data_IF_065272403634
#
_entry.id   IF_065272403634
#
_cell.length_a   1.000
_cell.length_b   1.000
_cell.length_c   1.000
_cell.angle_alpha   90.00
_cell.angle_beta   90.00
_cell.angle_gamma   90.00
#
_symmetry.space_group_name_H-M   'P 1'
#
loop_
_entity.id
_entity.type
_entity.pdbx_description
1 polymer ?
#
# COMPACT_ATOMS: atom_id res chain seq x y z
N UNK A 1 8.44 28.83 9.80
CA UNK A 1 7.98 27.07 10.93
C UNK A 1 8.39 25.88 9.82
N UNK A 2 9.49 25.36 10.42
CA UNK A 2 9.70 24.58 9.80
C UNK A 2 8.41 23.29 9.40
N UNK A 3 8.53 22.78 8.35
CA UNK A 3 7.33 21.93 7.50
C UNK A 3 7.75 20.55 8.15
N UNK A 4 7.18 20.06 9.45
CA UNK A 4 7.00 18.14 9.07
C UNK A 4 6.29 17.97 7.67
N UNK A 5 7.47 16.94 7.04
CA UNK A 5 6.62 16.46 5.86
C UNK A 5 6.65 14.97 6.08
N UNK A 6 5.52 14.32 6.25
CA UNK A 6 5.38 12.82 5.67
C UNK A 6 5.37 12.56 4.58
N UNK A 7 5.93 11.64 3.71
CA UNK A 7 6.59 11.71 2.33
C UNK A 7 6.39 10.25 2.06
N UNK A 8 5.22 9.57 1.54
CA UNK A 8 4.95 8.61 1.71
C UNK A 8 5.78 8.14 -0.54
N UNK A 9 6.62 7.21 -0.25
CA UNK A 9 7.47 6.62 -1.81
C UNK A 9 6.45 5.11 -1.99
N UNK A 10 5.84 5.36 -3.42
CA UNK A 10 5.81 3.63 -4.16
C UNK A 10 7.17 3.71 -4.40
N UNK A 11 7.77 2.26 -4.23
CA UNK A 11 8.75 2.46 -5.35
C UNK A 11 8.58 2.17 -6.80
N UNK A 12 9.49 2.93 -7.64
CA UNK A 12 9.35 3.42 -9.10
C UNK A 12 9.20 2.15 -9.61
N UNK A 13 8.23 1.18 -9.49
CA UNK A 13 8.52 0.38 -11.22
C UNK A 13 7.25 0.28 -11.78
N UNK A 14 6.65 1.84 -11.96
CA UNK A 14 5.16 2.36 -12.60
C UNK A 14 5.11 3.48 -13.20
N UNK A 15 6.51 4.49 -12.61
CA UNK A 15 6.60 5.57 -13.26
C UNK A 15 7.73 6.07 -13.95
N UNK A 16 8.93 5.51 -14.08
CA UNK A 16 9.85 6.03 -14.80
C UNK A 16 10.52 4.97 -15.58
N UNK A 17 10.23 3.64 -15.70
CA UNK A 17 10.70 2.37 -16.26
C UNK A 17 12.21 2.19 -15.93
N UNK A 18 12.58 2.58 -15.63
CA UNK A 18 13.99 2.51 -14.64
C UNK A 18 13.88 1.60 -12.79
N UNK A 19 14.93 0.42 -12.80
CA UNK A 19 15.01 0.53 -11.64
C UNK A 19 15.83 1.21 -10.79
N UNK A 20 15.17 2.06 -10.49
CA UNK A 20 16.06 3.19 -9.79
C UNK A 20 16.01 2.78 -7.84
N UNK A 21 15.80 1.61 -7.44
CA UNK A 21 15.95 1.41 -6.14
C UNK A 21 15.89 -0.11 -5.95
N UNK A 22 16.46 -0.80 -5.08
CA UNK A 22 16.26 -2.04 -4.56
C UNK A 22 15.03 -2.16 -3.99
N UNK A 23 14.86 -1.86 -3.31
CA UNK A 23 13.63 -2.47 -2.19
C UNK A 23 13.36 -1.29 -1.26
N UNK A 24 12.01 -0.97 -0.47
CA UNK A 24 11.74 0.06 0.10
C UNK A 24 12.58 0.51 1.29
N UNK A 25 13.94 -0.07 1.70
CA UNK A 25 14.48 0.21 2.22
C UNK A 25 15.69 1.31 1.78
N UNK A 26 16.00 0.93 0.71
CA UNK A 26 17.03 1.54 -0.55
C UNK A 26 16.29 2.82 -0.31
N UNK A 27 15.04 3.06 -0.97
CA UNK A 27 14.64 3.95 -1.28
C UNK A 27 14.33 4.87 0.08
N UNK A 28 13.74 4.94 1.29
CA UNK A 28 13.94 5.10 2.33
C UNK A 28 15.38 6.09 2.67
N UNK A 29 16.47 5.01 2.35
CA UNK A 29 17.78 5.79 2.51
C UNK A 29 18.13 6.97 1.76
N UNK A 30 17.61 6.45 0.73
CA UNK A 30 18.23 7.78 -0.54
C UNK A 30 17.27 9.15 -0.46
N UNK A 31 16.11 8.85 -0.28
CA UNK A 31 15.10 9.80 0.11
C UNK A 31 15.83 10.64 1.33
N UNK A 32 16.40 9.82 2.62
CA UNK A 32 16.91 10.23 3.43
C UNK A 32 18.35 11.53 3.20
N UNK A 33 19.29 10.87 2.35
CA UNK A 33 20.00 11.39 1.47
C UNK A 33 19.96 12.70 0.59
N UNK A 34 18.83 12.62 0.62
CA UNK A 34 18.33 14.19 -0.29
C UNK A 34 17.63 14.91 0.44
N UNK A 35 17.17 14.44 1.15
CA UNK A 35 16.91 15.72 2.36
C UNK A 35 17.74 16.42 3.18
N UNK A 36 19.08 15.35 3.63
CA UNK A 36 20.10 16.14 4.39
C UNK A 36 19.48 15.29 5.90
N UNK A 37 20.32 15.62 6.78
CA UNK A 37 20.15 15.46 8.19
C UNK A 37 18.95 16.27 8.96
N UNK A 38 17.81 15.86 8.47
CA UNK A 38 16.42 16.23 8.89
C UNK A 38 15.85 15.16 9.58
N UNK A 39 15.34 15.74 10.98
CA UNK A 39 15.49 14.86 11.99
C UNK A 39 13.90 14.57 11.91
N UNK A 40 13.12 15.61 11.27
CA UNK A 40 11.50 15.87 10.49
C UNK A 40 11.39 15.23 9.36
N UNK A 41 11.87 14.52 8.81
CA UNK A 41 11.66 13.76 7.58
C UNK A 41 11.32 12.32 7.65
N UNK A 42 10.34 11.63 7.54
CA UNK A 42 9.89 10.58 8.26
C UNK A 42 9.31 9.59 6.79
N UNK A 43 10.16 9.20 6.05
CA UNK A 43 10.26 8.67 4.37
C UNK A 43 9.41 7.30 5.31
N UNK A 44 8.06 6.98 4.12
CA UNK A 44 7.78 5.56 4.35
C UNK A 44 7.86 5.25 2.63
N UNK A 45 8.02 3.64 2.28
CA UNK A 45 7.89 3.33 1.38
C UNK A 45 7.07 2.03 1.38
N UNK A 46 6.14 1.62 0.14
CA UNK A 46 5.33 0.62 -0.10
C UNK A 46 6.21 -0.14 -1.13
N UNK A 47 7.03 -0.91 -0.66
CA UNK A 47 8.25 -2.42 -1.14
C UNK A 47 7.80 -2.73 -2.56
N UNK A 48 6.20 -3.14 -2.51
CA UNK A 48 6.08 -3.28 -4.07
C UNK A 48 4.36 -2.77 -4.92
N UNK A 49 3.33 -2.58 -3.80
CA UNK A 49 2.01 -2.11 -4.61
C UNK A 49 1.51 -1.38 -2.98
N UNK A 50 0.80 -0.14 -3.12
CA UNK A 50 0.08 0.05 -2.11
C UNK A 50 -1.20 -0.87 -1.86
N UNK A 51 -1.58 -1.56 -3.32
CA UNK A 51 -2.80 -2.68 -3.05
C UNK A 51 -2.19 -3.89 -2.44
N UNK A 52 -1.32 -4.22 -1.55
CA UNK A 52 -0.83 -4.88 -0.58
C UNK A 52 -2.18 -4.71 0.82
N UNK A 53 -2.73 -3.05 1.06
CA UNK A 53 -2.75 -2.47 2.21
C UNK A 53 -4.78 -2.89 1.61
N UNK A 54 -5.07 -3.76 -0.03
CA UNK A 54 -6.45 -3.82 -0.09
C UNK A 54 -6.64 -5.00 -0.20
N UNK A 55 -5.59 -6.05 0.17
CA UNK A 55 -5.56 -7.51 0.42
C UNK A 55 -6.43 -8.05 1.77
N UNK A 56 -6.45 -6.77 2.80
CA UNK A 56 -7.34 -7.47 3.98
C UNK A 56 -8.61 -7.15 3.60
N UNK A 57 -9.12 -6.75 2.42
CA UNK A 57 -10.54 -6.70 2.11
C UNK A 57 -10.72 -7.12 1.36
N UNK A 58 -10.74 -8.44 1.37
CA UNK A 58 -10.38 -9.56 0.52
C UNK A 58 -11.86 -9.90 -0.28
N UNK A 59 -13.14 -10.03 1.11
CA UNK A 59 -14.30 -10.27 0.63
C UNK A 59 -15.02 -9.28 -0.28
N UNK A 60 -14.51 -8.12 -0.09
CA UNK A 60 -14.95 -6.68 -0.25
C UNK A 60 -14.75 -7.21 -2.11
N UNK A 61 -13.32 -7.13 -2.13
CA UNK A 61 -12.76 -7.46 -3.53
C UNK A 61 -13.32 -8.93 -4.06
N UNK A 62 -14.17 -9.76 -3.47
CA UNK A 62 -14.65 -10.84 -3.79
C UNK A 62 -16.26 -10.47 -4.84
N UNK A 63 -16.85 -9.57 -4.09
CA UNK A 63 -18.04 -9.24 -3.99
C UNK A 63 -18.06 -8.24 -5.52
N UNK A 64 -17.03 -7.35 -5.64
CA UNK A 64 -17.01 -6.09 -6.82
C UNK A 64 -16.92 -7.22 -7.77
N UNK A 65 -15.83 -7.98 -7.97
CA UNK A 65 -15.35 -9.03 -8.53
C UNK A 65 -16.55 -10.20 -9.28
N UNK A 66 -17.46 -10.15 -8.26
CA UNK A 66 -18.25 -11.47 -8.37
C UNK A 66 -18.10 -12.50 -8.86
N UNK A 67 -17.06 -12.62 -8.35
CA UNK A 67 -16.29 -13.98 -8.21
C UNK A 67 -15.46 -14.65 -6.65
N UNK A 68 -15.51 -15.99 -6.30
CA UNK A 68 -15.17 -16.03 -5.19
C UNK A 68 -13.79 -17.13 -5.49
N UNK A 69 -12.51 -16.28 -5.58
CA UNK A 69 -11.46 -16.68 -5.16
C UNK A 69 -10.89 -16.33 -3.89
N UNK A 70 -9.90 -17.19 -3.61
CA UNK A 70 -9.21 -17.46 -2.43
C UNK A 70 -8.50 -16.07 -2.21
N UNK A 71 -7.82 -15.54 -1.68
CA UNK A 71 -6.69 -14.39 -1.26
C UNK A 71 -5.50 -14.84 -1.18
N UNK A 72 -4.43 -13.76 -1.55
CA UNK A 72 -3.16 -14.73 -1.45
C UNK A 72 -2.62 -15.35 -0.46
N UNK A 73 -1.44 -16.12 -0.17
CA UNK A 73 -1.56 -16.43 1.30
C UNK A 73 -0.06 -15.43 1.87
N UNK A 74 -0.22 -15.43 2.91
CA UNK A 74 1.30 -14.60 3.69
C UNK A 74 0.82 -12.95 4.38
N UNK A 75 2.02 -12.50 4.56
CA UNK A 75 1.59 -10.69 4.85
C UNK A 75 1.33 -10.03 3.96
N UNK A 76 0.35 -9.31 3.48
CA UNK A 76 -0.19 -8.39 2.27
C UNK A 76 1.24 -7.47 2.05
N UNK A 77 1.82 -7.34 2.50
CA UNK A 77 2.96 -5.80 2.25
C UNK A 77 3.88 -7.51 1.70
N UNK A 78 4.28 -8.62 2.19
CA UNK A 78 5.30 -9.52 1.53
C UNK A 78 4.57 -10.36 0.28
N UNK A 79 3.60 -9.91 -0.43
CA UNK A 79 2.84 -10.72 -1.35
C UNK A 79 3.54 -10.04 -2.44
N UNK A 80 4.51 -10.77 -3.04
CA UNK A 80 5.36 -10.29 -3.97
C UNK A 80 5.83 -11.47 -4.82
N UNK A 81 5.17 -12.66 -4.82
CA UNK A 81 5.64 -14.04 -5.06
C UNK A 81 6.12 -13.86 -6.45
N UNK A 82 6.73 -12.74 -7.44
CA UNK A 82 6.79 -12.91 -8.97
C UNK A 82 4.91 -12.48 -9.21
N UNK A 83 4.20 -12.09 -8.71
CA UNK A 83 3.36 -11.44 -8.63
C UNK A 83 2.79 -10.64 -7.87
N UNK A 84 2.45 -9.64 -8.39
CA UNK A 84 2.44 -7.71 -7.51
C UNK A 84 0.55 -7.78 -6.78
N UNK A 85 0.36 -7.80 -5.53
CA UNK A 85 -0.79 -7.21 -5.64
C UNK A 85 -1.54 -7.27 -5.92
N UNK A 86 -1.76 -5.91 -7.03
CA UNK A 86 -2.33 -5.52 -8.09
C UNK A 86 -3.10 -6.60 -9.52
N UNK A 87 -1.71 -7.58 -9.21
CA UNK A 87 -1.74 -8.95 -10.09
C UNK A 87 -2.67 -9.77 -9.70
N UNK A 88 -2.89 -10.19 -8.57
CA UNK A 88 -3.69 -10.81 -7.90
C UNK A 88 -4.92 -10.52 -7.97
N UNK A 89 -5.45 -8.86 -7.60
CA UNK A 89 -6.56 -8.61 -7.87
C UNK A 89 -7.03 -8.03 -9.24
N UNK A 90 -6.28 -7.83 -10.00
CA UNK A 90 -6.70 -7.63 -11.40
C UNK A 90 -6.81 -9.51 -11.84
N UNK A 91 -6.15 -10.73 -11.42
CA UNK A 91 -6.75 -11.85 -11.92
C UNK A 91 -8.33 -12.24 -11.29
N UNK A 92 -9.16 -11.70 -10.04
CA UNK A 92 -10.04 -12.15 -9.72
C UNK A 92 -11.31 -11.40 -10.81
N UNK A 93 -10.94 -9.61 -11.03
CA UNK A 93 -12.13 -9.58 -11.96
C UNK A 93 -11.68 -9.93 -13.12
N UNK A 94 -10.85 -10.53 -13.38
CA UNK A 94 -10.89 -11.34 -14.87
C UNK A 94 -11.45 -12.09 -14.96
N UNK A 95 -11.43 -12.84 -14.15
CA UNK A 95 -12.07 -14.53 -14.13
C UNK A 95 -13.31 -14.16 -13.28
N UNK A 96 -13.79 -12.93 -13.06
CA UNK A 96 -14.98 -13.00 -12.43
C UNK A 96 -16.47 -12.53 -13.45
N UNK A 97 -17.68 -12.27 -13.34
CA UNK A 97 -18.38 -11.26 -14.12
C UNK A 97 -18.76 -10.18 -13.70
N UNK A 98 -17.54 -9.46 -13.40
CA UNK A 98 -17.58 -7.74 -13.73
C UNK A 98 -17.10 -7.48 -14.86
N UNK A 99 -17.72 -6.68 -15.36
CA UNK A 99 -17.72 -5.78 -16.70
C UNK A 99 -16.36 -5.70 -17.32
N UNK A 100 -15.52 -5.21 -16.44
CA UNK A 100 -14.39 -4.60 -16.55
C UNK A 100 -12.68 -5.44 -15.76
N UNK A 101 -11.59 -5.17 -16.00
CA UNK A 101 -10.59 -5.55 -15.64
C UNK A 101 -10.22 -4.51 -14.10
N UNK A 102 -9.35 -5.15 -13.01
CA UNK A 102 -9.56 -4.14 -12.05
C UNK A 102 -9.00 -2.74 -13.07
N UNK A 103 -9.01 -1.61 -12.16
CA UNK A 103 -8.37 0.06 -12.24
C UNK A 103 -8.10 0.26 -11.06
N UNK A 104 -7.15 0.73 -10.70
CA UNK A 104 -6.29 1.35 -9.30
C UNK A 104 -6.87 2.35 -9.11
N UNK A 105 -7.17 3.34 -10.31
CA UNK A 105 -7.86 4.82 -10.00
C UNK A 105 -9.84 4.57 -9.37
N UNK A 106 -10.49 3.89 -10.13
CA UNK A 106 -11.63 3.72 -9.81
C UNK A 106 -11.80 2.26 -8.97
N UNK A 107 -11.07 1.08 -9.08
CA UNK A 107 -11.92 0.01 -8.14
C UNK A 107 -10.83 -0.34 -6.14
N UNK A 108 -10.32 0.38 -6.37
CA UNK A 108 -9.50 0.78 -5.18
C UNK A 108 -10.38 1.53 -4.21
N UNK A 109 -10.67 2.82 -4.48
CA UNK A 109 -11.71 3.62 -3.43
C UNK A 109 -12.80 2.86 -3.26
N UNK A 110 -13.48 2.36 -4.13
CA UNK A 110 -14.50 1.34 -4.40
C UNK A 110 -14.36 0.01 -3.48
N UNK A 111 -12.97 -0.44 -3.22
CA UNK A 111 -12.48 -0.90 -2.29
C UNK A 111 -12.83 -0.87 -0.71
N UNK A 112 -12.28 0.39 -0.53
CA UNK A 112 -11.83 0.55 0.98
C UNK A 112 -12.90 1.89 1.00
N UNK A 113 -14.02 2.02 0.00
CA UNK A 113 -15.69 2.59 0.52
C UNK A 113 -16.14 1.50 1.70
N UNK A 114 -16.52 2.44 2.93
CA UNK A 114 -17.22 1.71 3.46
C UNK A 114 -16.49 0.81 4.29
N UNK A 115 -15.16 0.66 4.82
CA UNK A 115 -14.31 -0.34 5.18
C UNK A 115 -13.24 0.34 5.86
N UNK A 116 -13.46 -0.53 7.25
CA UNK A 116 -12.41 0.40 8.43
C UNK A 116 -11.10 -0.01 8.02
N UNK A 117 -10.62 1.08 8.01
CA UNK A 117 -8.97 0.98 7.73
C UNK A 117 -8.88 0.67 8.88
N UNK A 118 -8.75 0.56 10.12
CA UNK A 118 -8.06 -0.48 11.25
C UNK A 118 -7.35 -2.13 10.49
N UNK A 119 -8.95 -2.24 10.04
CA UNK A 119 -8.29 -4.13 9.97
C UNK A 119 -7.02 -4.09 8.73
N UNK A 120 -6.49 -2.68 8.14
CA UNK A 120 -5.40 -2.79 7.06
C UNK A 120 -4.39 -2.75 8.11
N UNK A 121 -4.52 -1.22 8.75
CA UNK A 121 -3.28 -1.53 9.51
C UNK A 121 -3.00 -2.41 10.99
N UNK A 122 -3.87 -2.86 11.30
CA UNK A 122 -3.27 -4.63 12.13
C UNK A 122 -2.49 -5.31 11.11
N UNK A 123 -2.78 -5.33 10.29
CA UNK A 123 -2.56 -6.29 8.81
C UNK A 123 -1.06 -6.24 8.65
N UNK A 124 -0.78 -4.87 8.55
CA UNK A 124 -0.17 -4.44 7.28
C UNK A 124 0.89 -3.56 8.33
N UNK A 125 2.18 -4.00 8.47
CA UNK A 125 3.30 -3.31 9.36
C UNK A 125 4.48 -1.31 9.17
N UNK A 126 4.02 -1.44 7.43
CA UNK A 126 4.21 0.06 6.99
C UNK A 126 2.85 0.89 7.08
N UNK A 127 1.86 0.24 7.03
CA UNK A 127 0.59 1.25 6.75
C UNK A 127 0.46 1.71 8.29
N UNK A 128 0.81 1.01 9.42
CA UNK A 128 0.80 0.92 11.15
C UNK A 128 1.71 2.24 11.14
N UNK A 129 3.20 1.58 10.62
CA UNK A 129 4.31 2.92 10.98
C UNK A 129 3.92 4.26 10.10
N UNK A 130 3.17 4.18 9.16
CA UNK A 130 2.57 5.28 8.52
C UNK A 130 2.11 6.66 8.98
N UNK A 131 0.56 5.24 9.34
CA UNK A 131 -0.25 6.19 10.16
C UNK A 131 0.19 6.66 12.12
N UNK A 132 1.08 5.57 12.49
CA UNK A 132 1.50 5.95 13.75
C UNK A 132 2.77 6.98 13.17
N UNK A 133 3.17 7.32 12.63
CA UNK A 133 3.66 9.12 12.29
C UNK A 133 3.24 9.86 12.17
N UNK A 134 1.82 9.71 11.35
CA UNK A 134 0.86 10.82 11.09
C UNK A 134 0.36 11.14 12.86
N UNK A 135 -0.38 10.48 13.42
CA UNK A 135 -0.45 10.43 14.92
C UNK A 135 -0.02 11.26 15.71
N UNK A 136 1.76 10.74 15.49
CA UNK A 136 2.78 11.42 16.51
C UNK A 136 3.26 12.68 16.24
N UNK A 137 2.56 13.30 14.92
CA UNK A 137 2.79 14.34 14.19
C UNK A 137 1.50 15.26 14.58
N UNK A 138 0.35 14.79 14.81
CA UNK A 138 -0.73 15.26 15.16
C UNK A 138 -1.20 15.15 16.72
N UNK A 139 0.26 15.39 17.42
CA UNK A 139 -0.91 14.58 18.81
C UNK A 139 -1.40 13.47 19.40
N UNK A 140 -1.82 12.49 18.63
CA UNK A 140 -2.30 11.66 18.84
C UNK A 140 -2.05 10.02 19.09
N UNK A 141 -3.35 9.73 19.97
CA UNK A 141 -2.34 8.03 20.71
C UNK A 141 -1.89 7.31 19.19
N UNK A 142 -1.04 6.46 19.83
CA UNK A 142 -0.27 4.95 18.43
C UNK A 142 -1.32 4.29 18.94
N UNK A 143 -1.58 3.73 17.41
CA UNK A 143 -2.22 2.47 17.20
C UNK A 143 -1.15 1.51 17.85
N UNK A 144 -1.56 0.40 18.65
CA UNK A 144 -0.96 -0.42 19.34
C UNK A 144 -1.19 -1.85 18.80
#
# INVERSE_FOLDING_TARGET
>A
MPREAVSFVQSPNVYTGTKDFKDAADAKAQMKKWVGNNLQFYPHAAQYDFEAWLLPFWDRIQELAKYKKSPPSGQPEQVNHHKPPSKHIQEIFELGKCRDSYSKTRDAPNILKDQDLMKAVTVCPELKAFVNTILLLCDGDMIH
#
